data_IF_384668185859
#
_entry.id   IF_384668185859
#
_cell.length_a   1.000
_cell.length_b   1.000
_cell.length_c   1.000
_cell.angle_alpha   90.00
_cell.angle_beta   90.00
_cell.angle_gamma   90.00
#
_symmetry.space_group_name_H-M   'P 1'
#
loop_
_entity.id
_entity.type
_entity.pdbx_description
1 polymer ?
#
# COMPACT_ATOMS: atom_id res chain seq x y z
N UNK A 1 37.99 11.11 -11.76
CA UNK A 1 37.65 10.60 -10.34
C UNK A 1 36.46 9.51 -10.39
N UNK A 2 36.07 8.12 -10.40
CA UNK A 2 34.95 8.17 -10.48
C UNK A 2 34.17 8.26 -9.01
N UNK A 3 33.34 9.15 -8.72
CA UNK A 3 32.95 9.24 -7.61
C UNK A 3 31.53 8.10 -7.24
N UNK A 4 31.91 7.23 -6.71
CA UNK A 4 31.16 5.60 -6.62
C UNK A 4 29.57 5.95 -6.00
N UNK A 5 28.40 6.07 -6.14
CA UNK A 5 26.87 6.06 -5.22
C UNK A 5 27.45 4.64 -4.54
N UNK A 6 27.39 5.54 -3.13
CA UNK A 6 27.12 4.48 -2.18
C UNK A 6 25.56 3.15 -2.78
N UNK A 7 25.80 2.71 -3.56
CA UNK A 7 24.82 1.49 -3.65
C UNK A 7 24.60 1.01 -2.10
N UNK A 8 23.77 1.11 -1.83
CA UNK A 8 23.32 0.04 -0.76
C UNK A 8 23.02 -1.76 -1.24
N UNK A 9 24.68 -2.16 -0.59
CA UNK A 9 24.28 -3.62 -0.79
C UNK A 9 23.37 -4.25 0.44
N UNK A 10 22.27 -4.69 0.11
CA UNK A 10 21.08 -5.40 0.85
C UNK A 10 21.98 -6.87 0.22
N UNK A 11 23.10 -7.36 1.75
CA UNK A 11 23.32 -8.76 1.68
C UNK A 11 21.72 -9.99 2.62
N UNK A 12 21.58 -10.05 1.51
CA UNK A 12 20.22 -11.33 2.01
C UNK A 12 20.98 -12.89 2.77
N UNK A 13 20.50 -12.84 4.22
CA UNK A 13 20.80 -13.83 5.01
C UNK A 13 19.95 -13.98 5.17
N UNK A 14 19.59 -15.18 4.41
CA UNK A 14 18.08 -16.60 4.63
C UNK A 14 18.55 -17.31 5.14
N UNK A 15 18.45 -17.39 7.01
CA UNK A 15 18.36 -19.09 7.32
C UNK A 15 16.79 -18.88 7.65
N UNK A 16 16.54 -20.29 6.70
CA UNK A 16 15.62 -21.40 7.17
C UNK A 16 15.18 -21.70 8.57
N UNK A 17 14.54 -21.43 8.86
CA UNK A 17 14.16 -22.34 10.40
C UNK A 17 12.26 -22.95 10.01
N UNK A 18 12.64 -24.26 9.50
CA UNK A 18 11.20 -25.18 9.71
C UNK A 18 10.33 -25.31 11.24
N UNK A 19 8.96 -25.51 11.17
CA UNK A 19 8.10 -26.38 11.71
C UNK A 19 8.29 -26.58 13.14
N UNK A 20 7.33 -26.50 13.47
CA UNK A 20 6.17 -27.97 14.24
C UNK A 20 5.65 -27.28 15.54
N UNK A 21 4.45 -27.19 15.48
CA UNK A 21 3.23 -28.08 15.82
C UNK A 21 2.11 -28.19 16.48
N UNK A 22 1.46 -28.40 15.89
CA UNK A 22 -0.42 -28.94 15.85
C UNK A 22 -0.67 -28.63 17.61
N UNK A 23 -1.89 -28.13 17.70
CA UNK A 23 -2.61 -28.88 18.59
C UNK A 23 -3.15 -28.23 19.95
N UNK A 24 -4.90 -27.94 19.88
CA UNK A 24 -5.40 -28.07 20.88
C UNK A 24 -6.41 -27.28 21.56
N UNK A 25 -7.60 -27.47 21.21
CA UNK A 25 -8.83 -26.63 22.03
C UNK A 25 -8.75 -26.25 23.68
N UNK A 26 -10.03 -25.47 23.66
CA UNK A 26 -10.66 -25.30 24.98
C UNK A 26 -10.12 -24.42 26.04
N UNK A 27 -11.22 -23.47 26.14
CA UNK A 27 -11.41 -22.97 27.67
C UNK A 27 -11.86 -23.81 28.31
N UNK A 28 -12.22 -23.79 29.59
CA UNK A 28 -12.80 -22.39 30.27
C UNK A 28 -12.50 -21.96 31.57
N UNK A 29 -12.86 -20.86 31.72
CA UNK A 29 -13.28 -20.29 33.43
C UNK A 29 -12.24 -20.49 34.72
N UNK A 30 -11.55 -18.98 35.15
CA UNK A 30 -12.02 -18.89 36.85
C UNK A 30 -11.48 -19.50 37.53
N UNK A 31 -10.45 -18.84 38.15
CA UNK A 31 -10.46 -18.51 39.79
C UNK A 31 -8.84 -17.81 40.13
N UNK A 32 -9.22 -17.02 40.79
CA UNK A 32 -8.12 -15.93 41.88
C UNK A 32 -7.31 -16.74 42.46
N UNK A 33 -5.77 -16.73 42.46
CA UNK A 33 -4.70 -17.20 43.71
C UNK A 33 -3.67 -16.46 43.37
N UNK A 34 -3.03 -15.63 44.30
CA UNK A 34 -2.30 -14.73 44.73
C UNK A 34 -0.88 -16.40 44.47
N UNK A 35 0.69 -16.11 44.19
CA UNK A 35 1.38 -16.61 44.54
C UNK A 35 2.66 -16.23 43.31
N UNK A 36 3.33 -15.33 44.37
CA UNK A 36 4.44 -14.65 43.90
C UNK A 36 5.32 -15.64 43.63
N UNK A 37 5.14 -15.16 42.31
CA UNK A 37 6.33 -16.60 41.10
C UNK A 37 7.67 -15.48 40.74
N UNK A 38 9.04 -15.37 41.29
CA UNK A 38 10.28 -15.19 40.90
C UNK A 38 10.14 -15.32 39.16
N UNK A 39 9.70 -14.60 38.10
CA UNK A 39 9.63 -15.00 36.54
C UNK A 39 10.91 -14.42 36.09
N UNK A 40 11.71 -15.74 35.89
CA UNK A 40 13.18 -15.28 35.06
C UNK A 40 12.44 -14.85 33.72
N UNK A 41 13.13 -13.28 33.44
CA UNK A 41 12.98 -12.63 32.04
C UNK A 41 13.58 -13.17 31.57
N UNK A 42 12.99 -14.02 30.49
CA UNK A 42 13.39 -14.69 28.75
C UNK A 42 14.35 -13.48 28.85
N UNK A 43 15.55 -13.77 27.49
CA UNK A 43 16.48 -13.26 27.05
C UNK A 43 15.99 -12.01 26.00
N UNK A 44 15.84 -10.47 26.10
CA UNK A 44 15.60 -10.02 25.23
C UNK A 44 16.25 -10.52 23.88
N UNK A 45 15.33 -11.06 22.56
CA UNK A 45 16.06 -11.37 21.34
C UNK A 45 16.92 -9.77 20.71
N UNK A 46 17.94 -9.97 20.81
CA UNK A 46 19.04 -9.22 20.11
C UNK A 46 17.97 -8.37 19.03
N UNK A 47 18.25 -7.03 19.14
CA UNK A 47 17.26 -6.03 18.47
C UNK A 47 17.62 -6.02 17.37
N UNK A 48 17.33 -6.23 15.94
CA UNK A 48 17.51 -6.38 14.76
C UNK A 48 18.56 -5.82 13.99
N UNK A 49 19.43 -5.22 13.62
CA UNK A 49 20.51 -4.75 13.10
C UNK A 49 19.57 -3.74 12.25
N UNK A 50 19.73 -2.31 12.44
CA UNK A 50 18.78 -1.64 10.91
C UNK A 50 19.69 -1.80 9.82
N UNK A 51 19.36 -1.90 8.99
CA UNK A 51 19.60 -1.39 7.32
C UNK A 51 20.12 -0.15 6.63
N UNK A 52 21.14 -0.79 5.91
CA UNK A 52 21.53 1.10 5.90
C UNK A 52 20.90 1.97 5.22
N UNK A 53 19.52 1.16 4.87
CA UNK A 53 18.57 2.96 4.43
C UNK A 53 17.60 3.04 5.39
N UNK A 54 17.68 2.08 6.73
CA UNK A 54 16.72 2.21 8.27
C UNK A 54 18.02 3.29 9.04
N UNK A 55 19.13 3.25 8.37
CA UNK A 55 20.14 4.23 9.28
C UNK A 55 20.51 5.75 8.62
N UNK A 56 20.15 5.92 7.40
CA UNK A 56 19.69 6.88 6.62
C UNK A 56 18.41 7.97 7.21
N UNK A 57 16.89 6.59 7.37
CA UNK A 57 16.12 7.25 7.47
C UNK A 57 16.01 7.69 9.11
N UNK A 58 16.58 6.84 9.81
CA UNK A 58 17.06 7.78 11.19
C UNK A 58 17.69 8.78 11.29
N UNK A 59 18.91 8.90 10.74
CA UNK A 59 19.26 10.12 10.68
C UNK A 59 18.34 11.36 10.40
N UNK A 60 17.77 10.94 8.82
CA UNK A 60 17.13 12.06 8.59
C UNK A 60 15.28 12.35 9.12
N UNK A 61 15.01 11.87 10.17
CA UNK A 61 13.56 12.01 10.67
C UNK A 61 14.01 13.43 11.58
N UNK A 62 15.15 13.82 12.39
CA UNK A 62 14.88 14.72 13.12
C UNK A 62 15.38 16.06 12.14
N UNK A 63 15.85 15.95 10.71
CA UNK A 63 16.58 17.15 10.05
C UNK A 63 15.41 17.84 9.26
N UNK A 64 15.34 19.27 9.42
CA UNK A 64 14.53 20.56 8.39
C UNK A 64 14.54 19.83 6.69
N UNK A 65 13.86 20.21 5.95
CA UNK A 65 13.62 20.46 5.27
C UNK A 65 14.81 21.16 4.12
N UNK A 66 15.16 22.42 5.16
CA UNK A 66 16.68 22.80 4.58
C UNK A 66 17.81 21.52 4.61
N UNK A 67 17.68 20.96 5.80
CA UNK A 67 19.05 20.22 5.86
C UNK A 67 18.94 18.92 5.40
N UNK A 68 17.63 18.54 5.02
CA UNK A 68 17.56 17.49 3.93
C UNK A 68 17.90 17.91 2.32
N UNK A 69 17.27 19.11 2.08
CA UNK A 69 17.95 19.65 0.41
C UNK A 69 19.38 20.00 0.62
N UNK A 70 20.07 20.63 1.63
CA UNK A 70 21.73 19.73 1.45
C UNK A 70 22.15 19.17 1.33
N UNK A 71 21.73 17.81 2.24
CA UNK A 71 21.76 16.75 1.97
C UNK A 71 21.74 16.05 0.36
N UNK A 72 20.46 16.42 0.18
CA UNK A 72 20.09 15.63 -1.31
C UNK A 72 21.00 16.58 -2.60
N UNK A 73 21.37 17.38 -2.07
CA UNK A 73 22.42 18.04 -2.86
C UNK A 73 23.94 17.71 -3.21
N UNK A 74 23.98 17.28 -2.01
CA UNK A 74 25.85 16.54 -1.39
C UNK A 74 25.78 15.01 -2.34
N UNK A 75 24.21 14.19 -2.56
CA UNK A 75 24.33 13.01 -2.44
C UNK A 75 23.66 12.75 -4.05
N UNK A 76 23.08 14.29 -4.55
CA UNK A 76 22.82 14.01 -6.08
C UNK A 76 23.36 14.46 -7.32
N UNK A 77 24.13 15.58 -7.00
CA UNK A 77 24.03 16.38 -7.94
C UNK A 77 25.19 15.60 -9.10
N UNK A 78 24.89 15.71 -10.38
CA UNK A 78 25.79 15.23 -11.47
C UNK A 78 24.92 13.88 -11.20
N UNK A 79 24.16 13.59 -10.59
CA UNK A 79 23.53 12.02 -10.86
C UNK A 79 22.46 12.06 -11.90
N UNK A 80 21.89 11.14 -12.33
CA UNK A 80 20.45 10.29 -12.83
C UNK A 80 19.80 9.85 -11.70
N UNK A 81 18.79 10.50 -11.24
CA UNK A 81 17.50 9.99 -10.14
C UNK A 81 16.65 9.18 -11.11
N UNK A 82 16.49 7.69 -10.73
CA UNK A 82 15.47 7.07 -11.59
C UNK A 82 14.25 6.76 -10.00
N UNK A 83 13.14 6.89 -11.02
CA UNK A 83 11.73 6.66 -9.96
C UNK A 83 10.88 5.96 -11.08
N UNK A 84 9.96 5.89 -10.22
CA UNK A 84 8.91 4.66 -10.97
C UNK A 84 7.43 4.51 -10.03
N UNK A 85 6.54 4.88 -11.26
CA UNK A 85 5.03 5.05 -10.37
C UNK A 85 3.97 4.74 -11.79
N UNK A 86 2.86 4.63 -10.91
CA UNK A 86 1.34 4.43 -11.53
C UNK A 86 1.11 5.87 -11.78
N UNK A 87 1.70 6.80 -11.22
CA UNK A 87 1.50 8.11 -11.95
C UNK A 87 2.45 8.97 -12.33
N UNK A 88 1.59 9.78 -13.57
CA UNK A 88 2.58 11.27 -14.22
C UNK A 88 2.94 12.07 -13.41
N UNK A 89 2.55 12.39 -11.78
CA UNK A 89 2.71 13.40 -11.29
C UNK A 89 4.51 13.38 -10.78
N UNK A 90 4.96 12.00 -11.05
CA UNK A 90 6.19 12.16 -10.60
C UNK A 90 7.15 12.94 -11.72
N UNK A 91 6.73 13.01 -13.03
CA UNK A 91 7.27 13.84 -14.02
C UNK A 91 7.09 15.19 -14.03
N UNK A 92 6.15 16.02 -13.04
CA UNK A 92 5.83 16.70 -13.00
C UNK A 92 6.75 17.49 -11.76
N UNK A 93 6.70 16.47 -10.78
CA UNK A 93 7.11 16.92 -9.21
C UNK A 93 8.98 17.03 -9.52
N UNK A 94 9.33 16.18 -10.45
CA UNK A 94 10.60 16.09 -10.17
C UNK A 94 11.52 17.24 -10.80
N UNK A 95 11.00 18.14 -11.62
CA UNK A 95 11.41 19.39 -12.12
C UNK A 95 11.31 20.12 -10.81
N UNK A 96 10.02 20.88 -10.46
CA UNK A 96 10.44 21.44 -9.20
C UNK A 96 11.01 20.78 -8.51
N UNK A 97 11.52 19.93 -7.91
CA UNK A 97 12.59 19.34 -6.70
C UNK A 97 13.65 20.01 -7.64
N UNK A 98 14.12 19.77 -8.62
CA UNK A 98 15.41 19.97 -9.28
C UNK A 98 15.82 21.91 -9.00
N UNK A 99 13.98 22.30 -9.64
CA UNK A 99 14.44 23.75 -9.15
C UNK A 99 14.51 24.63 -8.01
N UNK A 100 13.80 23.47 -6.98
CA UNK A 100 14.09 24.05 -5.37
C UNK A 100 15.63 23.72 -5.22
N UNK A 101 15.97 22.48 -5.84
CA UNK A 101 17.36 22.28 -4.92
C UNK A 101 18.42 23.64 -5.45
N UNK A 102 18.05 23.87 -6.81
CA UNK A 102 18.80 25.05 -7.76
C UNK A 102 18.93 26.40 -6.83
N UNK A 103 18.01 26.74 -6.29
CA UNK A 103 17.51 28.04 -5.75
C UNK A 103 18.49 28.27 -4.39
N UNK A 104 19.05 26.80 -4.19
CA UNK A 104 19.87 26.36 -2.45
C UNK A 104 21.21 26.60 -3.51
N UNK A 105 21.73 26.05 -4.27
CA UNK A 105 22.88 25.71 -4.68
C UNK A 105 22.54 25.62 -6.56
N UNK A 106 22.93 27.23 -7.36
CA UNK A 106 22.50 27.32 -8.09
C UNK A 106 23.36 26.12 -9.51
N UNK A 107 24.50 25.88 -8.98
CA UNK A 107 25.58 24.66 -9.37
C UNK A 107 24.84 23.49 -9.85
N UNK A 108 23.61 23.04 -9.14
CA UNK A 108 22.86 21.31 -8.86
C UNK A 108 22.67 21.08 -10.56
N UNK A 109 22.83 20.04 -10.53
CA UNK A 109 22.36 19.20 -11.86
C UNK A 109 22.63 17.65 -11.47
N UNK A 110 20.62 17.76 -11.62
CA UNK A 110 20.45 16.42 -11.84
C UNK A 110 19.60 15.73 -12.67
N UNK A 111 20.05 14.72 -13.42
CA UNK A 111 19.25 14.55 -14.29
C UNK A 111 18.36 13.72 -13.65
N UNK A 112 17.02 13.16 -14.64
CA UNK A 112 15.77 11.98 -13.81
C UNK A 112 15.50 11.28 -15.17
N UNK A 113 15.14 10.06 -14.64
CA UNK A 113 14.13 9.02 -15.67
C UNK A 113 12.91 8.50 -14.80
N UNK A 114 11.89 8.67 -15.16
CA UNK A 114 10.52 8.83 -14.22
C UNK A 114 10.16 7.60 -15.51
N UNK A 115 9.83 6.25 -14.98
CA UNK A 115 9.17 5.24 -15.37
C UNK A 115 7.79 5.35 -15.23
N UNK A 116 6.58 5.07 -15.88
CA UNK A 116 5.26 4.39 -15.91
C UNK A 116 4.55 3.56 -16.34
N UNK A 117 5.32 2.28 -15.66
CA UNK A 117 4.25 0.69 -16.27
C UNK A 117 2.95 0.84 -16.02
N UNK A 118 2.17 0.27 -16.67
CA UNK A 118 0.71 -0.07 -16.10
C UNK A 118 0.93 -0.78 -14.75
N UNK A 119 -0.41 -0.34 -13.72
CA UNK A 119 -0.81 -0.73 -12.41
C UNK A 119 0.12 -1.83 -12.14
N UNK A 120 -0.39 -3.11 -12.26
CA UNK A 120 0.43 -4.05 -11.21
C UNK A 120 1.92 -4.40 -11.43
N UNK A 121 2.02 -4.52 -12.59
CA UNK A 121 3.87 -4.67 -12.88
C UNK A 121 4.72 -3.43 -12.17
N UNK A 122 4.02 -2.58 -11.50
CA UNK A 122 5.28 -1.87 -10.46
C UNK A 122 5.73 -2.93 -9.14
N UNK A 123 4.81 -3.45 -9.17
CA UNK A 123 5.12 -4.44 -7.80
C UNK A 123 6.15 -5.21 -8.59
N UNK A 124 5.79 -5.65 -9.76
CA UNK A 124 6.44 -6.89 -10.17
C UNK A 124 7.90 -6.20 -10.44
N UNK A 125 7.89 -4.96 -10.49
CA UNK A 125 9.10 -4.34 -11.41
C UNK A 125 10.22 -3.91 -9.88
N UNK A 126 9.44 -3.87 -8.91
CA UNK A 126 10.19 -2.76 -7.78
C UNK A 126 10.97 -4.10 -7.40
N UNK A 127 9.65 -5.31 -6.81
CA UNK A 127 10.41 -6.77 -6.07
C UNK A 127 11.72 -7.36 -7.08
N UNK A 128 11.60 -7.29 -8.42
CA UNK A 128 12.66 -7.71 -9.16
C UNK A 128 13.48 -6.20 -9.10
N UNK A 129 14.01 -5.27 -8.96
CA UNK A 129 14.90 -4.57 -8.47
C UNK A 129 15.25 -4.77 -7.00
N UNK A 130 14.51 -4.92 -6.19
CA UNK A 130 14.91 -5.46 -4.68
C UNK A 130 15.88 -6.30 -4.86
N UNK A 131 15.72 -7.30 -5.72
CA UNK A 131 16.68 -8.16 -5.85
C UNK A 131 17.82 -8.55 -6.15
N UNK A 132 18.35 -7.46 -6.82
CA UNK A 132 19.80 -6.26 -7.05
C UNK A 132 20.82 -6.22 -6.74
N UNK A 133 21.79 -6.38 -6.06
CA UNK A 133 22.88 -6.15 -5.27
C UNK A 133 22.45 -4.53 -5.45
N UNK A 134 22.39 -3.76 -6.11
CA UNK A 134 21.85 -2.43 -6.37
C UNK A 134 21.24 -2.27 -6.96
N UNK A 135 20.10 -1.03 -6.33
CA UNK A 135 18.76 -1.26 -6.63
C UNK A 135 18.63 0.28 -7.77
N UNK A 136 17.83 0.28 -8.38
CA UNK A 136 17.69 1.01 -9.70
C UNK A 136 16.66 2.41 -9.48
N UNK A 137 15.95 1.81 -8.74
CA UNK A 137 14.94 3.17 -8.60
C UNK A 137 15.10 3.82 -6.82
N UNK A 138 15.29 5.12 -7.04
CA UNK A 138 15.15 6.01 -5.63
C UNK A 138 14.11 5.94 -5.08
N UNK A 139 13.12 6.40 -5.77
CA UNK A 139 11.42 6.61 -5.40
C UNK A 139 10.89 5.75 -6.21
N UNK A 140 9.46 5.73 -5.77
CA UNK A 140 8.20 4.99 -6.23
C UNK A 140 7.10 6.25 -5.56
N UNK A 141 6.27 6.23 -6.69
CA UNK A 141 4.71 7.04 -6.57
C UNK A 141 3.74 6.08 -6.89
N UNK A 142 3.10 5.21 -5.96
CA UNK A 142 2.44 3.75 -6.35
C UNK A 142 0.99 3.74 -5.28
N UNK A 143 -0.80 3.24 -6.05
CA UNK A 143 -1.12 3.31 -5.17
C UNK A 143 -1.73 1.94 -4.92
N UNK A 144 -2.88 1.53 -3.92
CA UNK A 144 -2.93 0.58 -3.31
C UNK A 144 -2.43 0.35 -1.91
N UNK A 145 -3.17 0.70 -0.83
CA UNK A 145 -2.68 0.13 0.58
C UNK A 145 -2.50 -0.79 0.73
N UNK A 146 -3.06 -1.65 0.31
CA UNK A 146 -3.11 -3.17 0.90
C UNK A 146 -1.92 -4.15 0.13
N UNK A 147 -1.45 -3.65 -1.04
CA UNK A 147 -0.65 -4.53 -1.82
C UNK A 147 0.67 -3.75 -1.72
N UNK A 148 0.62 -2.27 -0.70
CA UNK A 148 2.23 -1.54 -0.62
C UNK A 148 2.37 -2.38 0.71
N UNK A 149 1.57 -2.21 1.78
CA UNK A 149 1.71 -2.38 3.08
C UNK A 149 2.35 -4.53 2.85
N UNK A 150 1.51 -5.60 2.37
CA UNK A 150 1.53 -6.78 2.29
C UNK A 150 3.00 -6.99 1.19
N UNK A 151 3.18 -6.36 -0.12
CA UNK A 151 4.33 -6.89 -0.75
C UNK A 151 5.26 -6.13 -0.89
N UNK A 152 5.51 -5.03 -0.27
CA UNK A 152 6.69 -3.64 -0.31
C UNK A 152 7.10 -3.39 1.00
N UNK A 153 6.39 -3.13 2.25
CA UNK A 153 6.63 -2.55 3.34
C UNK A 153 6.72 -3.36 4.55
N UNK A 154 6.26 -4.99 4.25
CA UNK A 154 6.60 -6.30 5.47
C UNK A 154 7.42 -7.00 4.59
N UNK A 155 8.02 -6.98 3.22
CA UNK A 155 8.99 -7.82 2.63
C UNK A 155 10.46 -7.09 3.08
N UNK A 156 10.16 -5.66 3.20
CA UNK A 156 11.27 -4.80 3.42
C UNK A 156 12.00 -4.27 1.99
N UNK A 157 11.31 -4.59 0.86
CA UNK A 157 11.45 -3.98 -0.43
C UNK A 157 11.03 -2.50 -0.80
N UNK A 158 10.27 -1.74 0.72
CA UNK A 158 10.26 -0.33 0.23
C UNK A 158 10.57 -0.14 1.65
N UNK A 159 11.35 0.90 1.88
CA UNK A 159 11.12 1.82 3.33
C UNK A 159 10.34 2.96 3.37
N UNK A 160 9.99 3.72 4.26
CA UNK A 160 9.15 4.60 4.51
C UNK A 160 9.82 5.68 5.17
N UNK A 161 9.54 6.96 4.85
CA UNK A 161 9.44 7.86 5.69
C UNK A 161 9.08 9.47 5.41
N UNK A 162 8.84 10.25 6.11
CA UNK A 162 7.97 11.56 6.35
C UNK A 162 8.64 12.03 7.05
N UNK A 163 8.97 13.85 6.40
CA UNK A 163 9.53 14.55 6.87
C UNK A 163 9.28 15.24 8.06
N UNK A 164 10.09 15.75 8.48
CA UNK A 164 9.50 15.94 10.45
C UNK A 164 8.55 17.41 10.00
N UNK A 165 9.53 18.30 8.88
CA UNK A 165 8.99 19.75 9.14
C UNK A 165 7.24 19.65 7.97
N UNK A 166 6.90 18.49 7.26
CA UNK A 166 5.96 18.01 6.62
C UNK A 166 5.30 17.66 7.94
N UNK A 167 5.24 16.55 8.31
CA UNK A 167 4.51 16.35 9.51
C UNK A 167 3.98 17.59 11.04
N UNK A 168 5.43 18.17 10.91
CA UNK A 168 4.37 19.28 11.93
C UNK A 168 3.34 20.44 11.28
N UNK A 169 3.74 20.79 9.78
CA UNK A 169 3.02 21.38 9.04
C UNK A 169 1.23 20.85 8.95
N UNK A 170 0.74 19.25 9.27
CA UNK A 170 0.06 18.76 8.64
C UNK A 170 -0.32 18.43 10.16
N UNK A 171 -0.04 18.79 11.41
CA UNK A 171 -0.29 18.14 12.47
C UNK A 171 -0.46 16.81 12.90
N UNK A 172 0.62 15.97 12.00
CA UNK A 172 0.49 14.61 12.33
C UNK A 172 1.83 13.78 12.85
N UNK A 173 1.82 12.77 13.04
CA UNK A 173 3.36 11.60 12.61
C UNK A 173 3.42 10.45 11.93
N UNK A 174 4.71 10.14 11.58
CA UNK A 174 4.75 9.35 11.11
C UNK A 174 3.65 8.16 10.95
N UNK A 175 3.47 8.04 12.08
CA UNK A 175 2.73 6.41 12.77
C UNK A 175 0.96 6.51 11.98
N UNK A 176 1.02 8.06 11.88
CA UNK A 176 -0.67 8.25 11.65
C UNK A 176 -1.12 7.71 10.21
N UNK A 177 0.15 7.83 9.33
CA UNK A 177 0.29 6.91 7.98
C UNK A 177 0.67 6.06 7.59
N UNK A 178 0.79 5.07 8.69
CA UNK A 178 2.01 3.84 8.29
C UNK A 178 3.00 3.99 8.12
N UNK A 179 3.54 5.30 8.52
CA UNK A 179 4.98 5.23 7.57
C UNK A 179 5.22 5.73 6.05
N UNK A 180 3.76 6.02 5.61
CA UNK A 180 3.82 6.79 4.11
C UNK A 180 3.57 8.14 4.39
N UNK A 181 4.20 9.08 3.63
CA UNK A 181 3.61 10.06 3.07
C UNK A 181 2.35 9.97 2.01
N UNK A 182 1.35 10.66 1.80
CA UNK A 182 0.07 10.49 1.64
C UNK A 182 0.04 11.72 0.29
N UNK A 183 0.37 11.20 -0.90
CA UNK A 183 -0.03 12.39 -1.74
C UNK A 183 -0.97 12.83 -1.97
N UNK A 184 -2.44 11.59 -2.27
CA UNK A 184 -3.77 11.87 -2.03
C UNK A 184 -4.97 10.50 -1.38
N UNK A 185 -5.60 10.89 -1.21
CA UNK A 185 -6.79 10.02 -0.81
C UNK A 185 -7.94 9.55 -2.16
N UNK A 186 -7.65 8.58 -2.42
CA UNK A 186 -8.70 7.68 -3.44
C UNK A 186 -10.00 7.51 -3.14
N UNK A 187 -11.26 7.78 -3.52
CA UNK A 187 -12.14 6.94 -3.39
C UNK A 187 -12.87 6.35 -4.36
N UNK A 188 -13.74 5.26 -4.70
CA UNK A 188 -14.04 4.41 -5.86
C UNK A 188 -15.70 4.74 -5.09
N UNK A 189 -16.41 5.47 -6.27
CA UNK A 189 -17.50 5.70 -6.65
C UNK A 189 -18.34 5.71 -7.48
N UNK A 190 -20.06 5.01 -7.56
CA UNK A 190 -21.03 5.06 -8.40
C UNK A 190 -21.02 5.95 -9.24
N UNK A 191 -21.12 5.97 -10.53
CA UNK A 191 -21.38 7.56 -11.25
C UNK A 191 -22.40 6.84 -12.19
N UNK A 192 -23.34 7.45 -12.63
CA UNK A 192 -23.90 7.92 -13.68
C UNK A 192 -24.48 9.44 -14.37
N UNK A 193 -24.43 9.68 -15.58
CA UNK A 193 -25.46 10.60 -16.30
C UNK A 193 -26.00 11.15 -15.96
N UNK A 194 -26.23 12.24 -15.04
CA UNK A 194 -27.66 13.01 -14.70
C UNK A 194 -28.33 13.67 -15.63
N UNK A 195 -27.89 13.66 -16.65
CA UNK A 195 -28.82 14.13 -18.13
C UNK A 195 -29.36 13.08 -18.54
N UNK A 196 -29.45 11.57 -18.47
CA UNK A 196 -30.02 10.92 -18.81
C UNK A 196 -31.19 10.65 -18.43
N UNK A 197 -32.23 9.60 -18.66
CA UNK A 197 -33.86 9.12 -18.14
C UNK A 197 -33.72 8.85 -17.39
N UNK A 198 -32.51 7.98 -17.00
CA UNK A 198 -32.83 7.05 -15.81
C UNK A 198 -31.88 7.84 -14.28
N UNK A 199 -32.54 7.20 -13.26
CA UNK A 199 -32.01 7.91 -11.72
C UNK A 199 -31.54 6.10 -11.53
N UNK A 200 -30.39 6.52 -10.90
CA UNK A 200 -29.97 5.20 -9.70
C UNK A 200 -29.75 5.59 -8.42
N UNK A 201 -31.37 5.24 -7.76
CA UNK A 201 -30.94 5.16 -6.10
C UNK A 201 -30.23 4.38 -5.40
N UNK A 202 -29.77 3.29 -5.97
CA UNK A 202 -29.14 2.08 -5.38
C UNK A 202 -27.94 1.90 -6.17
N UNK A 203 -26.87 1.23 -5.65
CA UNK A 203 -25.77 0.48 -5.44
C UNK A 203 -25.86 -0.40 -6.91
N UNK A 204 -27.39 -1.24 -6.75
CA UNK A 204 -27.46 -2.63 -7.58
C UNK A 204 -28.25 -2.02 -8.89
N UNK A 205 -28.83 -1.11 -8.89
CA UNK A 205 -29.23 -0.05 -9.92
C UNK A 205 -28.67 -0.42 -11.19
N UNK A 206 -26.90 -0.20 -10.87
CA UNK A 206 -25.80 -0.23 -11.99
C UNK A 206 -25.94 -1.41 -12.41
N UNK A 207 -26.46 -2.54 -12.12
CA UNK A 207 -26.33 -4.44 -12.44
C UNK A 207 -28.04 -4.86 -12.66
N UNK A 208 -28.72 -3.70 -12.61
CA UNK A 208 -30.43 -4.10 -12.90
C UNK A 208 -30.48 -4.70 -14.44
N UNK A 209 -31.75 -5.36 -15.12
CA UNK A 209 -32.04 -5.97 -16.17
C UNK A 209 -31.40 -4.57 -16.93
N UNK A 210 -30.95 -5.05 -17.96
CA UNK A 210 -30.56 -4.07 -18.68
C UNK A 210 -29.61 -3.07 -19.09
N UNK A 211 -29.23 -3.03 -17.90
CA UNK A 211 -28.23 -2.20 -17.29
C UNK A 211 -26.48 -2.97 -18.04
N UNK A 212 -25.38 -2.09 -18.95
CA UNK A 212 -24.35 -2.06 -19.53
C UNK A 212 -23.10 -1.60 -18.22
N UNK A 213 -23.23 -2.23 -17.52
CA UNK A 213 -22.26 -1.77 -16.29
C UNK A 213 -20.78 -1.42 -17.54
N UNK A 214 -19.73 -0.47 -17.05
CA UNK A 214 -18.32 -0.05 -17.33
C UNK A 214 -17.80 -1.49 -17.43
N UNK A 215 -17.16 -2.23 -18.15
CA UNK A 215 -15.90 -2.98 -18.57
C UNK A 215 -14.97 -2.73 -17.52
N UNK A 216 -14.63 -3.68 -16.65
CA UNK A 216 -13.12 -3.35 -15.86
C UNK A 216 -12.40 -4.67 -16.15
N UNK A 217 -11.28 -5.10 -16.99
CA UNK A 217 -10.27 -6.10 -16.92
C UNK A 217 -9.78 -5.81 -15.35
N UNK A 218 -10.30 -6.99 -14.34
CA UNK A 218 -9.93 -7.33 -13.22
C UNK A 218 -8.59 -7.60 -12.98
N UNK A 219 -8.11 -8.31 -13.97
CA UNK A 219 -6.54 -8.67 -13.72
C UNK A 219 -5.32 -7.89 -14.03
N UNK A 220 -5.80 -6.46 -14.74
CA UNK A 220 -5.23 -5.58 -15.29
C UNK A 220 -5.36 -4.17 -14.56
N UNK A 221 -6.39 -4.46 -13.62
CA UNK A 221 -6.67 -3.18 -13.03
C UNK A 221 -6.42 -3.29 -11.29
N UNK A 222 -5.88 -2.66 -10.40
CA UNK A 222 -5.92 -2.52 -9.16
C UNK A 222 -6.52 -2.57 -8.59
N UNK A 223 -8.08 -2.02 -9.08
CA UNK A 223 -9.53 -1.49 -8.32
C UNK A 223 -10.29 -2.03 -8.38
N UNK A 224 -10.60 -3.12 -9.27
CA UNK A 224 -11.40 -4.34 -9.60
C UNK A 224 -10.74 -5.48 -8.27
N UNK A 225 -9.98 -6.01 -8.29
CA UNK A 225 -9.29 -6.57 -6.94
C UNK A 225 -9.60 -6.14 -5.82
N UNK A 226 -9.00 -4.79 -5.55
CA UNK A 226 -9.13 -3.78 -4.02
C UNK A 226 -10.86 -3.93 -3.62
N UNK A 227 -11.94 -4.15 -4.75
CA UNK A 227 -12.90 -3.82 -4.53
C UNK A 227 -13.43 -5.22 -4.11
N UNK A 228 -13.37 -6.10 -4.72
CA UNK A 228 -13.69 -7.70 -4.10
C UNK A 228 -13.07 -8.10 -2.73
N UNK A 229 -11.66 -7.52 -2.56
CA UNK A 229 -11.12 -7.61 -1.23
C UNK A 229 -12.11 -6.85 0.07
N UNK A 230 -12.51 -5.56 -0.65
CA UNK A 230 -13.36 -5.19 0.64
C UNK A 230 -14.32 -5.71 0.66
N UNK A 231 -14.89 -6.28 -0.15
CA UNK A 231 -16.58 -7.06 -0.01
C UNK A 231 -16.08 -8.46 0.86
N UNK A 232 -15.12 -8.92 1.44
CA UNK A 232 -15.01 -9.76 2.70
C UNK A 232 -14.56 -9.30 3.64
N UNK A 233 -14.61 -7.83 4.15
CA UNK A 233 -15.24 -7.39 4.91
C UNK A 233 -16.46 -7.08 5.29
N UNK A 234 -17.00 -7.73 6.67
CA UNK A 234 -18.03 -7.29 7.19
C UNK A 234 -19.15 -6.26 7.02
N UNK A 235 -17.88 -5.12 7.63
CA UNK A 235 -19.05 -3.93 7.05
C UNK A 235 -19.27 -3.36 5.83
N UNK A 236 -18.60 -3.64 4.73
CA UNK A 236 -18.96 -3.66 3.43
C UNK A 236 -20.13 -4.29 2.54
N UNK A 237 -19.59 -5.81 2.92
CA UNK A 237 -20.74 -6.73 2.62
C UNK A 237 -22.15 -6.53 3.37
N UNK A 238 -22.03 -5.82 4.45
CA UNK A 238 -23.37 -5.56 5.10
C UNK A 238 -23.72 -4.35 4.24
N UNK A 239 -23.34 -3.07 4.17
CA UNK A 239 -24.06 -2.12 3.52
C UNK A 239 -24.34 -2.29 2.07
N UNK A 240 -23.25 -3.46 1.52
CA UNK A 240 -24.21 -3.96 0.09
C UNK A 240 -25.25 -4.81 0.08
N UNK A 241 -25.73 -5.81 1.62
CA UNK A 241 -26.82 -6.30 1.97
C UNK A 241 -28.06 -5.58 2.23
N UNK A 242 -27.44 -4.50 3.01
CA UNK A 242 -28.62 -3.11 3.22
C UNK A 242 -29.38 -2.90 2.04
N UNK A 243 -28.18 -2.51 1.04
CA UNK A 243 -28.81 -1.79 0.04
C UNK A 243 -29.80 -3.10 -1.24
N UNK A 244 -29.34 -4.15 -1.06
CA UNK A 244 -30.48 -5.40 -1.50
C UNK A 244 -31.54 -5.41 -0.90
N UNK A 245 -31.79 -5.34 0.58
CA UNK A 245 -32.72 -5.14 1.27
C UNK A 245 -33.91 -4.20 0.76
N UNK A 246 -33.04 -3.08 0.93
CA UNK A 246 -33.88 -1.58 0.00
C UNK A 246 -34.63 -1.79 -0.74
N UNK A 247 -33.99 -2.48 -2.06
CA UNK A 247 -35.12 -2.71 -3.63
C UNK A 247 -36.55 -3.87 -3.06
N UNK A 248 -36.92 -3.31 -4.69
CA UNK A 248 -38.33 -4.04 -4.29
C UNK A 248 -38.24 -5.07 -4.08
N UNK A 249 -38.94 -5.77 -3.81
CA UNK A 249 -39.55 -7.07 -4.27
C UNK A 249 -39.30 -7.87 -5.70
N UNK A 250 -39.42 -7.50 -6.97
CA UNK A 250 -39.52 -7.73 -8.10
C UNK A 250 -37.66 -7.53 -8.52
N UNK A 251 -37.44 -6.43 -7.93
CA UNK A 251 -35.64 -6.18 -8.61
C UNK A 251 -35.43 -7.33 -7.48
N UNK A 252 -35.29 -7.63 -6.32
CA UNK A 252 -34.87 -8.92 -5.38
C UNK A 252 -35.22 -10.18 -6.11
N UNK A 253 -36.30 -10.58 -6.64
CA UNK A 253 -36.74 -11.51 -7.62
C UNK A 253 -35.53 -11.90 -8.51
N UNK A 254 -35.52 -10.50 -9.22
CA UNK A 254 -34.20 -10.67 -10.31
C UNK A 254 -33.08 -11.08 -10.10
N UNK A 255 -32.22 -10.88 -9.19
CA UNK A 255 -30.69 -10.89 -8.62
C UNK A 255 -31.01 -12.52 -8.03
N UNK A 256 -31.76 -13.06 -7.05
CA UNK A 256 -31.85 -13.81 -6.26
C UNK A 256 -31.78 -15.21 -7.08
N UNK A 257 -31.56 -15.58 -8.20
CA UNK A 257 -31.53 -16.81 -9.13
C UNK A 257 -30.00 -16.76 -9.19
N UNK A 258 -29.17 -15.71 -9.40
CA UNK A 258 -27.92 -15.52 -9.53
C UNK A 258 -27.14 -15.41 -8.02
N UNK A 259 -27.79 -15.00 -7.14
CA UNK A 259 -26.96 -15.25 -5.95
C UNK A 259 -27.41 -16.86 -5.29
N UNK A 260 -28.43 -17.20 -5.51
CA UNK A 260 -28.42 -18.61 -5.39
C UNK A 260 -27.59 -19.66 -5.98
N UNK A 261 -27.37 -19.61 -7.32
CA UNK A 261 -26.42 -20.35 -7.89
C UNK A 261 -25.21 -19.93 -7.36
N UNK A 262 -24.52 -18.83 -7.10
CA UNK A 262 -23.06 -18.66 -6.41
C UNK A 262 -22.70 -19.08 -5.52
N UNK A 263 -23.90 -19.24 -4.29
CA UNK A 263 -23.80 -19.29 -3.03
C UNK A 263 -23.58 -21.06 -3.03
N UNK A 264 -24.30 -21.88 -4.28
CA UNK A 264 -24.42 -23.49 -4.51
C UNK A 264 -23.25 -23.68 -4.70
N UNK A 265 -22.25 -22.73 -5.65
CA UNK A 265 -21.08 -22.71 -6.63
C UNK A 265 -19.92 -22.90 -5.40
N UNK A 266 -19.97 -21.52 -4.50
CA UNK A 266 -19.15 -21.26 -2.94
C UNK A 266 -19.32 -22.78 -2.21
N UNK A 267 -19.85 -23.45 -1.97
CA UNK A 267 -20.54 -24.36 -1.26
C UNK A 267 -19.74 -25.86 -1.81
N UNK A 268 -19.96 -25.90 -3.21
CA UNK A 268 -19.30 -27.13 -3.57
C UNK A 268 -17.59 -26.73 -3.63
N UNK A 269 -16.89 -25.44 -3.65
CA UNK A 269 -15.79 -25.32 -3.65
C UNK A 269 -15.07 -25.84 -2.34
N UNK A 270 -16.51 -25.96 -1.18
CA UNK A 270 -15.61 -25.81 0.37
C UNK A 270 -15.78 -24.49 1.07
N UNK A 271 -16.04 -23.52 0.11
CA UNK A 271 -16.27 -22.04 0.80
C UNK A 271 -17.16 -22.21 1.69
N UNK A 272 -17.16 -22.06 3.05
CA UNK A 272 -18.16 -22.08 3.97
C UNK A 272 -18.89 -20.53 3.61
N UNK A 273 -20.13 -20.57 5.06
CA UNK A 273 -20.99 -19.72 4.93
C UNK A 273 -20.13 -18.75 5.96
N UNK A 274 -20.11 -17.36 5.43
CA UNK A 274 -19.29 -16.72 6.27
C UNK A 274 -20.11 -15.29 5.80
#
# INVERSE_FOLDING_TARGET
>A
MKKRFLALTLALAMTSALLAGCGGSSAPAASAGSASGSGSAAPAEPAAELTATQKIIAEAEGMTLEELAKKAIEESNGATFYGVGNSSRGKTALPLFIEYLQSIDPSYNMEYDWQQPKNNKIFDQLTADALKPTGTYAMTLIQDGNQIESKMVQPGVLDTFIPKDWADANGTTADAYTGFLPLQTLNKVFMYNNTGSKTYDNCWDFVAEGEHGLYMDIDSEIVGKNFLYMLTEDTYAGWLKEAFDALSADEQAYFQPTIDAMASEASDLGLGEN
#
